data_IF_291482603601
#
_entry.id   IF_291482603601
#
_cell.length_a   1.000
_cell.length_b   1.000
_cell.length_c   1.000
_cell.angle_alpha   90.00
_cell.angle_beta   90.00
_cell.angle_gamma   90.00
#
_symmetry.space_group_name_H-M   'P 1'
#
loop_
_entity.id
_entity.type
_entity.pdbx_description
1 polymer ?
#
# COMPACT_ATOMS: atom_id res chain seq x y z
N UNK A 1 17.27 8.08 2.42
CA UNK A 1 15.75 8.09 1.52
C UNK A 1 14.79 8.42 2.49
N UNK A 2 14.09 8.86 1.61
CA UNK A 2 12.48 9.41 2.29
C UNK A 2 11.45 8.73 1.49
N UNK A 3 10.35 8.61 2.26
CA UNK A 3 9.28 8.37 1.14
C UNK A 3 8.32 9.33 1.74
N UNK A 4 7.26 9.57 0.46
CA UNK A 4 6.23 10.77 0.51
C UNK A 4 4.98 10.06 -0.07
N UNK A 5 4.02 10.12 1.37
CA UNK A 5 2.80 10.20 -0.07
C UNK A 5 1.72 11.49 -0.05
N UNK A 6 1.89 12.08 -1.40
CA UNK A 6 1.46 12.97 -2.25
C UNK A 6 -0.12 13.00 -2.74
N UNK A 7 -0.84 13.16 -1.80
CA UNK A 7 -2.17 12.70 -1.93
C UNK A 7 -3.04 14.65 -2.89
N UNK A 8 -2.15 15.81 -3.01
CA UNK A 8 -1.98 17.26 -3.42
C UNK A 8 -1.53 17.22 -5.37
N UNK A 9 -0.45 16.77 -5.31
CA UNK A 9 0.25 16.41 -6.18
C UNK A 9 0.86 18.01 -6.35
N UNK A 10 1.68 18.29 -4.91
CA UNK A 10 2.45 19.51 -5.29
C UNK A 10 3.67 19.71 -4.72
N UNK A 11 4.19 17.91 -4.08
CA UNK A 11 5.30 17.68 -4.09
C UNK A 11 6.36 17.42 -4.94
N UNK A 12 5.91 17.48 -6.01
CA UNK A 12 6.39 17.06 -7.81
C UNK A 12 7.65 18.46 -7.56
N UNK A 13 7.15 19.41 -7.13
CA UNK A 13 8.18 20.82 -7.05
C UNK A 13 9.72 20.62 -6.56
N UNK A 14 9.66 19.81 -5.22
CA UNK A 14 11.12 19.21 -4.81
C UNK A 14 11.78 18.63 -5.83
N UNK A 15 11.57 18.55 -7.27
CA UNK A 15 13.00 17.97 -7.90
C UNK A 15 13.23 19.36 -8.82
N UNK A 16 13.10 20.35 -8.36
CA UNK A 16 13.48 21.59 -9.21
C UNK A 16 14.29 22.23 -8.09
N UNK A 17 14.67 23.46 -8.81
CA UNK A 17 15.64 23.94 -7.71
C UNK A 17 14.28 25.13 -7.16
N UNK A 18 14.35 25.36 -5.95
CA UNK A 18 13.94 26.85 -5.77
C UNK A 18 14.08 28.00 -6.43
N UNK A 19 13.09 29.24 -6.65
CA UNK A 19 13.54 30.34 -7.04
C UNK A 19 13.49 31.36 -5.67
N UNK A 20 13.80 32.37 -5.63
CA UNK A 20 13.97 33.50 -4.77
C UNK A 20 12.85 34.25 -4.74
N UNK A 21 12.39 34.51 -3.41
CA UNK A 21 10.50 34.71 -3.14
C UNK A 21 10.90 35.70 -2.08
N UNK A 22 10.08 36.97 -1.72
CA UNK A 22 10.02 37.66 -0.49
C UNK A 22 9.41 36.83 0.58
N UNK A 23 8.74 35.88 0.39
CA UNK A 23 8.09 35.39 1.55
C UNK A 23 9.15 33.92 2.12
N UNK A 24 10.19 33.55 1.77
CA UNK A 24 11.41 32.59 1.87
C UNK A 24 12.27 33.73 2.11
N UNK A 25 12.55 34.68 2.13
CA UNK A 25 13.52 35.50 2.33
C UNK A 25 13.24 36.27 3.90
N UNK A 26 11.63 36.66 3.90
CA UNK A 26 11.48 37.01 5.26
C UNK A 26 11.57 35.92 6.23
N UNK A 27 11.13 34.70 5.65
CA UNK A 27 11.03 33.55 6.50
C UNK A 27 12.58 33.32 7.22
N UNK A 28 13.63 33.34 5.79
CA UNK A 28 15.27 32.68 6.54
C UNK A 28 15.73 33.88 7.49
N UNK A 29 15.35 35.50 7.65
CA UNK A 29 15.88 36.03 8.08
C UNK A 29 15.08 36.08 9.76
N UNK A 30 13.90 35.97 9.21
CA UNK A 30 13.01 35.18 10.71
C UNK A 30 13.18 34.61 11.57
N UNK A 31 13.86 33.09 11.09
CA UNK A 31 14.31 31.68 11.52
C UNK A 31 15.65 32.00 12.00
N UNK A 32 16.71 33.41 11.31
CA UNK A 32 17.99 33.52 11.71
C UNK A 32 18.76 31.70 10.74
N UNK A 33 18.23 31.54 9.54
CA UNK A 33 19.20 30.80 8.84
C UNK A 33 20.45 31.07 8.13
N UNK A 34 21.10 30.83 8.42
CA UNK A 34 23.18 31.09 7.92
C UNK A 34 22.92 30.69 6.53
N UNK A 35 22.67 29.13 6.38
CA UNK A 35 23.62 28.84 5.19
C UNK A 35 22.67 28.07 4.25
N UNK A 36 21.30 28.84 4.39
CA UNK A 36 20.11 28.52 3.08
C UNK A 36 20.64 28.08 1.94
N UNK A 37 20.16 27.39 0.83
CA UNK A 37 20.39 27.45 0.08
C UNK A 37 19.12 26.71 -1.57
N UNK A 38 19.20 27.63 -1.89
CA UNK A 38 18.08 26.54 -2.99
C UNK A 38 18.60 25.23 -4.00
N UNK A 39 18.17 24.19 -3.40
CA UNK A 39 18.64 22.90 -4.06
C UNK A 39 17.63 22.06 -4.72
N UNK A 40 18.25 21.28 -5.40
CA UNK A 40 17.11 20.24 -6.10
C UNK A 40 17.32 18.79 -5.27
N UNK A 41 16.64 18.06 -5.14
CA UNK A 41 16.80 16.62 -4.69
C UNK A 41 16.47 16.00 -5.51
N UNK A 42 16.70 13.98 -5.73
CA UNK A 42 17.27 13.13 -6.05
C UNK A 42 15.62 12.66 -5.92
N UNK A 43 14.68 12.66 -6.60
CA UNK A 43 13.32 12.36 -6.58
C UNK A 43 13.00 11.20 -7.78
N UNK A 44 12.14 10.31 -7.04
CA UNK A 44 11.43 9.50 -7.95
C UNK A 44 10.39 9.23 -7.51
N UNK A 45 9.05 9.37 -8.69
CA UNK A 45 7.77 8.91 -8.46
C UNK A 45 7.66 7.56 -9.07
N UNK A 46 6.49 7.27 -7.79
CA UNK A 46 5.94 5.90 -7.93
C UNK A 46 4.25 6.10 -7.71
N UNK A 47 3.71 5.54 -8.52
CA UNK A 47 2.18 5.75 -8.81
C UNK A 47 1.45 3.86 -9.11
N UNK A 48 0.43 3.80 -7.95
CA UNK A 48 -0.34 2.33 -8.48
C UNK A 48 -1.02 2.49 -10.08
N UNK A 49 -1.46 3.42 -10.47
CA UNK A 49 -2.08 3.37 -11.68
C UNK A 49 -0.86 3.78 -12.70
N UNK A 50 0.14 4.23 -12.86
CA UNK A 50 0.94 4.39 -13.79
C UNK A 50 1.14 5.92 -14.47
N UNK A 51 -0.07 6.34 -13.77
CA UNK A 51 0.07 7.77 -14.70
C UNK A 51 0.67 8.90 -14.14
N UNK A 52 1.27 8.75 -12.91
CA UNK A 52 2.42 9.99 -12.54
C UNK A 52 3.34 9.92 -12.03
N UNK A 53 3.95 8.39 -12.41
CA UNK A 53 5.61 7.86 -12.23
C UNK A 53 6.01 6.74 -12.29
N UNK A 54 6.45 6.03 -11.72
CA UNK A 54 6.97 4.25 -11.88
C UNK A 54 5.40 3.46 -11.30
N UNK A 55 4.85 2.23 -12.06
CA UNK A 55 3.63 1.79 -11.59
C UNK A 55 4.46 0.92 -10.10
N UNK A 56 3.68 1.05 -9.49
CA UNK A 56 3.11 -0.14 -8.34
C UNK A 56 2.70 -1.49 -8.85
N UNK A 57 3.18 -2.68 -8.71
CA UNK A 57 2.28 -3.58 -8.43
C UNK A 57 2.65 -4.98 -7.64
N UNK A 58 1.85 -5.28 -7.41
CA UNK A 58 1.97 -6.76 -6.13
C UNK A 58 1.00 -7.82 -6.75
N UNK A 59 1.63 -8.91 -6.38
CA UNK A 59 0.72 -10.18 -6.77
C UNK A 59 -0.51 -10.18 -5.11
N UNK A 60 -1.71 -10.71 -5.70
CA UNK A 60 -3.11 -11.41 -4.36
C UNK A 60 -2.19 -11.87 -4.00
N UNK A 61 -1.29 -12.56 -4.08
CA UNK A 61 -0.37 -13.68 -3.12
C UNK A 61 0.42 -12.89 -1.64
N UNK A 62 1.17 -11.68 -2.66
CA UNK A 62 2.00 -11.12 -1.69
C UNK A 62 0.82 -10.26 -0.62
N UNK A 63 -0.13 -9.59 -1.47
CA UNK A 63 -0.99 -8.66 -0.58
C UNK A 63 -1.46 -9.49 0.69
N UNK A 64 -1.80 -11.16 0.60
CA UNK A 64 -2.45 -11.87 1.53
C UNK A 64 -3.73 -11.79 1.39
N UNK A 65 -4.45 -12.70 2.28
CA UNK A 65 -6.38 -12.14 2.41
C UNK A 65 -6.48 -11.40 3.68
N UNK A 66 -5.87 -10.72 4.36
CA UNK A 66 -6.15 -10.08 5.34
C UNK A 66 -6.00 -8.53 4.93
N UNK A 67 -4.90 -8.28 4.05
CA UNK A 67 -4.96 -6.88 3.58
C UNK A 67 -6.24 -6.96 2.34
N UNK A 68 -6.21 -7.92 1.84
CA UNK A 68 -6.96 -7.77 0.02
C UNK A 68 -8.43 -7.86 0.95
N UNK A 69 -8.61 -8.51 2.12
CA UNK A 69 -10.17 -8.42 2.49
C UNK A 69 -10.23 -6.87 3.56
N UNK A 70 -9.52 -6.02 3.39
CA UNK A 70 -9.40 -4.53 3.77
C UNK A 70 -10.03 -3.99 2.57
N UNK A 71 -9.05 -4.41 1.02
CA UNK A 71 -9.14 -3.94 0.07
C UNK A 71 -10.67 -3.88 -0.53
N UNK A 72 -10.88 -5.49 -0.74
CA UNK A 72 -12.26 -5.71 -0.30
C UNK A 72 -13.17 -4.99 -0.27
N UNK A 73 -12.86 -4.50 1.44
CA UNK A 73 -14.46 -3.67 2.25
C UNK A 73 -15.58 -4.96 2.70
N UNK A 74 -14.52 -6.07 3.02
CA UNK A 74 -15.37 -7.55 3.46
C UNK A 74 -15.81 -7.50 5.34
N UNK A 75 -16.45 -7.87 5.41
CA UNK A 75 -16.63 -8.15 6.85
C UNK A 75 -15.69 -9.25 7.19
N UNK A 76 -15.99 -9.28 8.63
CA UNK A 76 -14.63 -10.58 9.14
C UNK A 76 -15.29 -12.22 9.29
N UNK A 77 -17.22 -12.37 8.65
CA UNK A 77 -17.50 -13.59 8.35
C UNK A 77 -16.64 -13.84 6.62
N UNK A 78 -16.90 -12.58 6.16
CA UNK A 78 -16.47 -12.31 4.08
C UNK A 78 -14.82 -12.99 4.55
N UNK A 79 -14.21 -11.97 5.37
CA UNK A 79 -12.79 -12.76 5.45
C UNK A 79 -12.52 -13.51 5.55
N UNK A 80 -13.13 -14.45 6.63
CA UNK A 80 -12.88 -15.59 6.89
C UNK A 80 -13.00 -16.55 5.94
N UNK A 81 -14.10 -16.67 5.05
CA UNK A 81 -14.51 -17.32 3.44
C UNK A 81 -13.29 -16.82 2.56
N UNK A 82 -12.93 -15.73 2.53
CA UNK A 82 -11.34 -15.04 1.63
C UNK A 82 -10.66 -16.07 2.09
N UNK A 83 -9.89 -16.14 3.62
CA UNK A 83 -9.12 -17.03 4.11
C UNK A 83 -9.16 -18.26 3.69
N UNK A 84 -10.26 -18.96 3.66
CA UNK A 84 -10.48 -20.08 2.96
C UNK A 84 -10.01 -20.66 1.66
N UNK A 85 -11.07 -19.91 1.04
CA UNK A 85 -9.95 -19.81 -0.50
C UNK A 85 -8.82 -19.39 -0.67
N UNK A 86 -8.18 -18.55 0.13
CA UNK A 86 -6.79 -18.62 -0.31
C UNK A 86 -5.87 -19.71 0.48
N UNK A 87 -6.43 -20.31 1.75
CA UNK A 87 -5.91 -21.48 1.78
C UNK A 87 -5.81 -22.58 1.02
N UNK A 88 -7.00 -22.76 -0.09
CA UNK A 88 -7.20 -24.06 -0.86
C UNK A 88 -5.84 -23.45 -2.17
N UNK A 89 -6.23 -22.44 -2.46
CA UNK A 89 -5.13 -22.04 -3.43
C UNK A 89 -3.59 -22.51 -3.21
N UNK A 90 -3.50 -22.10 -2.10
CA UNK A 90 -2.17 -22.26 -1.29
C UNK A 90 -1.59 -23.81 -1.14
N UNK A 91 -2.59 -24.75 -0.65
CA UNK A 91 -2.14 -26.16 -0.60
C UNK A 91 -2.16 -26.73 -2.11
N UNK A 92 -3.12 -25.88 -3.11
CA UNK A 92 -2.50 -26.99 -4.04
C UNK A 92 -1.66 -26.01 -4.98
N UNK A 93 -0.73 -25.21 -4.57
CA UNK A 93 0.08 -24.39 -5.35
C UNK A 93 -0.32 -24.30 -6.39
N UNK A 94 -1.70 -23.47 -6.46
CA UNK A 94 -2.40 -22.01 -6.96
C UNK A 94 -1.47 -20.89 -6.97
N UNK A 95 -1.16 -20.09 -7.78
CA UNK A 95 -0.73 -18.79 -8.30
C UNK A 95 -1.80 -18.04 -8.31
N UNK A 96 -1.89 -16.61 -7.54
CA UNK A 96 -2.70 -15.60 -7.63
C UNK A 96 -2.03 -14.24 -7.95
N UNK A 97 -1.96 -14.15 -9.11
CA UNK A 97 -1.14 -12.52 -9.93
C UNK A 97 -1.89 -11.76 -9.67
N UNK A 98 -3.09 -11.70 -10.08
CA UNK A 98 -4.10 -10.78 -10.52
C UNK A 98 -5.79 -10.80 -10.21
N UNK A 99 -6.70 -9.58 -10.55
CA UNK A 99 -8.15 -9.82 -10.02
C UNK A 99 -8.70 -10.99 -10.92
N UNK A 100 -8.18 -11.62 -11.81
CA UNK A 100 -8.67 -12.56 -12.68
C UNK A 100 -8.53 -14.00 -12.17
N UNK A 101 -7.25 -14.15 -11.61
CA UNK A 101 -7.05 -15.46 -10.72
C UNK A 101 -7.74 -15.24 -9.49
N UNK A 102 -8.04 -14.13 -9.16
CA UNK A 102 -9.21 -14.20 -7.74
C UNK A 102 -10.30 -14.28 -7.94
N UNK A 103 -10.57 -14.43 -9.21
CA UNK A 103 -12.49 -14.16 -9.46
C UNK A 103 -12.81 -15.87 -9.71
N UNK A 104 -11.54 -16.49 -10.43
CA UNK A 104 -11.57 -18.07 -10.83
C UNK A 104 -11.42 -18.67 -9.51
N UNK A 105 -10.56 -18.08 -8.85
CA UNK A 105 -10.46 -19.17 -7.51
C UNK A 105 -11.86 -18.84 -6.62
N UNK A 106 -12.42 -17.99 -6.25
CA UNK A 106 -13.68 -17.32 -5.88
C UNK A 106 -14.91 -18.20 -6.56
N UNK A 107 -14.89 -18.43 -7.74
CA UNK A 107 -15.69 -19.31 -8.23
C UNK A 107 -15.45 -20.90 -8.11
N UNK A 108 -14.16 -21.19 -8.52
CA UNK A 108 -13.91 -22.65 -7.71
C UNK A 108 -13.92 -23.21 -6.85
N UNK A 109 -13.90 -22.27 -5.81
CA UNK A 109 -14.41 -22.88 -4.44
C UNK A 109 -15.62 -22.71 -3.97
N UNK A 110 -16.54 -21.70 -4.51
CA UNK A 110 -18.29 -21.99 -4.93
C UNK A 110 -18.36 -23.14 -5.71
N UNK A 111 -18.14 -23.23 -6.63
CA UNK A 111 -18.70 -24.42 -7.58
C UNK A 111 -18.36 -26.37 -7.15
N UNK A 112 -17.53 -25.85 -6.18
CA UNK A 112 -17.01 -27.04 -5.56
C UNK A 112 -17.42 -26.81 -4.18
N UNK A 113 -18.06 -25.98 -3.60
CA UNK A 113 -18.10 -25.99 -2.13
C UNK A 113 -18.08 -27.21 -0.96
N UNK A 114 -18.87 -28.17 -1.57
CA UNK A 114 -19.18 -29.34 -0.88
C UNK A 114 -17.98 -30.38 -0.40
N UNK A 115 -17.02 -30.16 -1.28
CA UNK A 115 -15.78 -30.90 -1.17
C UNK A 115 -14.92 -30.10 -0.44
N UNK A 116 -15.03 -29.26 -0.29
CA UNK A 116 -14.10 -28.39 0.80
C UNK A 116 -14.83 -28.44 2.41
N UNK A 117 -16.11 -28.54 2.60
CA UNK A 117 -16.87 -27.98 3.57
C UNK A 117 -16.07 -28.70 4.82
N UNK A 118 -15.83 -30.26 4.76
CA UNK A 118 -15.11 -30.88 5.96
C UNK A 118 -13.95 -30.72 6.68
N UNK A 119 -13.16 -30.02 5.44
CA UNK A 119 -11.68 -29.64 5.21
C UNK A 119 -11.57 -28.16 5.92
N UNK A 120 -12.38 -27.64 5.94
CA UNK A 120 -12.52 -25.85 5.82
C UNK A 120 -13.35 -25.45 6.24
N UNK A 121 -14.06 -25.74 6.31
CA UNK A 121 -15.75 -25.29 6.81
C UNK A 121 -16.75 -24.84 5.96
N UNK A 122 -18.19 -24.14 6.65
CA UNK A 122 -19.02 -23.99 5.83
C UNK A 122 -18.66 -22.55 4.76
N UNK A 123 -18.53 -23.15 3.82
CA UNK A 123 -18.63 -22.31 2.33
C UNK A 123 -20.19 -22.09 1.98
N UNK A 124 -20.75 -19.86 1.99
CA UNK A 124 -21.44 -20.27 1.45
C UNK A 124 -21.93 -19.52 0.03
N UNK A 125 -22.99 -19.83 -0.49
CA UNK A 125 -23.53 -19.25 -2.12
C UNK A 125 -23.45 -18.13 -1.55
N UNK A 126 -23.86 -17.20 -0.73
CA UNK A 126 -24.29 -15.59 -0.51
C UNK A 126 -23.32 -15.24 -0.21
N UNK A 127 -21.95 -15.55 0.71
CA UNK A 127 -20.35 -15.22 1.18
C UNK A 127 -19.63 -14.90 -1.01
N UNK A 128 -20.04 -16.01 -1.48
CA UNK A 128 -19.30 -16.12 -2.79
C UNK A 128 -19.71 -14.87 -3.82
N UNK A 129 -20.85 -14.90 -3.39
CA UNK A 129 -21.65 -13.76 -3.98
C UNK A 129 -21.08 -12.39 -3.88
N UNK A 130 -21.36 -12.42 -2.72
CA UNK A 130 -20.68 -10.83 -2.04
C UNK A 130 -19.44 -10.95 -2.13
N UNK A 131 -17.92 -11.39 -2.10
CA UNK A 131 -16.81 -11.12 -2.69
C UNK A 131 -16.67 -10.99 -3.96
N UNK A 132 -17.84 -11.87 -4.78
CA UNK A 132 -17.69 -11.48 -6.15
C UNK A 132 -17.72 -9.68 -6.63
N UNK A 133 -18.82 -9.25 -6.33
CA UNK A 133 -19.29 -7.77 -5.95
C UNK A 133 -18.37 -6.82 -5.62
N UNK A 134 -17.62 -7.35 -4.58
CA UNK A 134 -16.64 -6.64 -3.82
C UNK A 134 -15.62 -6.39 -4.74
N UNK A 135 -14.95 -7.41 -5.26
CA UNK A 135 -13.77 -7.45 -6.49
C UNK A 135 -14.26 -6.41 -7.72
N UNK A 136 -15.15 -6.75 -8.28
CA UNK A 136 -15.74 -5.87 -9.39
C UNK A 136 -16.00 -4.50 -8.72
N UNK A 137 -16.13 -4.30 -7.84
CA UNK A 137 -16.14 -2.96 -7.41
C UNK A 137 -15.27 -2.25 -7.28
N UNK A 138 -13.99 -2.70 -6.55
CA UNK A 138 -12.29 -2.70 -6.87
C UNK A 138 -11.73 -2.66 -8.10
N UNK A 139 -12.28 -3.18 -8.56
CA UNK A 139 -11.79 -3.24 -10.38
C UNK A 139 -11.82 -2.10 -10.69
N UNK A 140 -13.69 -1.59 -10.60
CA UNK A 140 -13.69 -0.15 -11.37
C UNK A 140 -13.46 1.07 -10.73
N UNK A 141 -12.20 0.69 -9.60
CA UNK A 141 -12.06 2.29 -9.08
C UNK A 141 -10.75 1.56 -9.63
N UNK A 142 -10.04 1.13 -10.18
CA UNK A 142 -8.97 1.14 -11.38
C UNK A 142 -7.59 -0.14 -11.00
N UNK A 143 -8.43 -0.91 -9.37
CA UNK A 143 -7.10 -1.38 -8.13
C UNK A 143 -6.84 -3.33 -9.25
N UNK A 144 -7.63 -3.10 -10.51
CA UNK A 144 -6.99 -4.03 -11.61
C UNK A 144 -5.59 -3.73 -11.80
N UNK A 145 -4.95 -2.39 -11.92
CA UNK A 145 -3.69 -2.10 -12.52
C UNK A 145 -2.88 -2.02 -10.91
N UNK A 146 -3.14 -2.34 -9.94
CA UNK A 146 -2.34 -2.41 -8.92
C UNK A 146 -2.07 -4.16 -8.54
N UNK A 147 -2.45 -4.97 -9.47
CA UNK A 147 -2.26 -6.20 -9.48
C UNK A 147 -1.47 -7.24 -10.59
N UNK A 148 -0.65 -7.92 -10.45
CA UNK A 148 0.18 -8.59 -11.55
C UNK A 148 1.54 -9.11 -11.48
N UNK A 149 2.18 -8.83 -12.44
CA UNK A 149 3.65 -9.22 -12.15
C UNK A 149 4.38 -7.92 -10.98
N UNK A 150 5.35 -7.78 -10.08
CA UNK A 150 5.71 -6.89 -9.48
C UNK A 150 6.84 -6.08 -9.93
N UNK A 151 6.31 -4.97 -10.21
CA UNK A 151 7.38 -3.91 -10.79
C UNK A 151 8.41 -3.37 -9.51
N UNK A 152 8.14 -3.05 -8.48
CA UNK A 152 8.55 -2.87 -7.11
C UNK A 152 9.50 -3.25 -6.58
N UNK A 153 10.57 -3.16 -6.41
CA UNK A 153 11.41 -3.86 -5.59
C UNK A 153 11.56 -3.41 -4.23
N UNK A 154 10.77 -3.69 -2.78
CA UNK A 154 11.07 -2.68 -1.63
C UNK A 154 12.47 -2.22 -1.77
N UNK A 155 13.75 -2.63 -2.00
CA UNK A 155 15.02 -2.08 -2.03
C UNK A 155 15.21 -0.94 -2.70
N UNK A 156 13.97 -0.95 -3.82
CA UNK A 156 14.51 0.68 -4.61
C UNK A 156 14.12 1.59 -3.96
N UNK A 157 13.26 1.71 -2.65
CA UNK A 157 12.53 2.59 -1.69
C UNK A 157 13.34 2.88 -0.95
N UNK A 158 14.63 2.09 -0.34
CA UNK A 158 15.76 2.44 0.42
C UNK A 158 17.18 3.03 -0.33
N UNK A 159 17.48 2.81 -1.37
CA UNK A 159 18.40 3.17 -2.05
C UNK A 159 18.97 4.03 -2.00
N UNK A 160 20.06 4.51 -1.65
CA UNK A 160 20.91 6.15 -0.93
C UNK A 160 21.82 6.04 -2.44
N UNK A 161 21.90 7.51 -2.71
CA UNK A 161 22.89 8.26 -3.39
C UNK A 161 23.66 9.04 -2.46
N UNK A 162 24.61 9.87 -2.70
CA UNK A 162 24.93 10.63 -1.96
C UNK A 162 24.61 11.11 -0.82
N UNK A 163 23.35 11.76 -1.63
CA UNK A 163 22.17 12.64 -0.59
C UNK A 163 20.96 11.69 -0.09
N UNK A 164 20.36 10.72 -0.37
CA UNK A 164 19.92 10.27 -0.29
C UNK A 164 18.51 10.16 -1.52
N UNK A 165 17.96 9.65 -2.03
CA UNK A 165 16.16 9.78 -2.80
C UNK A 165 15.11 9.77 -2.08
N UNK A 166 14.26 10.86 -2.47
CA UNK A 166 12.76 11.28 -2.27
C UNK A 166 12.12 10.42 -3.21
N UNK A 167 11.45 9.46 -2.46
CA UNK A 167 10.47 8.53 -3.25
C UNK A 167 9.00 9.30 -2.65
N UNK A 168 8.71 9.79 -4.09
CA UNK A 168 6.93 9.97 -3.50
C UNK A 168 6.21 9.82 -3.84
N UNK A 169 5.02 9.07 -3.56
CA UNK A 169 3.63 8.28 -4.08
C UNK A 169 2.84 9.22 -4.45
N UNK A 170 2.44 9.24 -6.05
CA UNK A 170 1.82 10.27 -6.53
C UNK A 170 0.17 9.13 -6.04
N UNK A 171 -0.17 9.90 -5.36
CA UNK A 171 -1.65 9.52 -4.72
C UNK A 171 -2.82 10.25 -4.73
N UNK A 172 -3.05 10.99 -5.61
CA UNK A 172 -4.10 11.89 -6.30
C UNK A 172 -5.22 11.03 -6.42
N UNK A 173 -5.07 10.16 -7.11
CA UNK A 173 -5.91 9.66 -8.09
C UNK A 173 -6.49 8.40 -6.77
N UNK A 174 -5.37 7.64 -6.19
CA UNK A 174 -5.51 6.52 -5.08
C UNK A 174 -6.42 7.36 -3.74
N UNK A 175 -6.27 8.31 -3.99
CA UNK A 175 -7.24 9.20 -2.76
C UNK A 175 -8.56 9.25 -2.45
N UNK A 176 -8.81 8.88 -4.16
CA UNK A 176 -10.37 9.16 -4.06
C UNK A 176 -11.43 7.49 -3.64
N UNK A 177 -10.04 6.84 -3.31
CA UNK A 177 -10.96 5.89 -2.63
C UNK A 177 -10.02 5.26 -1.19
N UNK A 178 -10.41 6.32 -0.15
CA UNK A 178 -9.70 5.71 1.03
C UNK A 178 -9.76 4.62 1.70
N UNK A 179 -10.16 3.73 1.38
CA UNK A 179 -9.98 2.11 1.68
C UNK A 179 -9.16 1.68 0.84
N UNK A 180 -8.79 2.19 -0.39
CA UNK A 180 -7.48 1.60 -1.25
C UNK A 180 -6.64 2.48 -1.07
N UNK A 181 -6.61 3.73 -0.55
CA UNK A 181 -5.52 3.60 0.03
C UNK A 181 -4.25 3.59 1.47
N UNK A 182 -5.39 4.09 2.24
CA UNK A 182 -5.28 2.76 3.47
C UNK A 182 -4.46 1.39 2.98
N UNK A 183 -5.09 0.94 2.76
CA UNK A 183 -5.09 -0.80 2.58
C UNK A 183 -3.29 -0.53 1.50
N UNK A 184 -3.25 -0.13 0.65
CA UNK A 184 -2.11 -0.11 -0.10
C UNK A 184 -1.08 0.79 0.53
N UNK A 185 -1.54 1.33 1.46
CA UNK A 185 0.31 2.47 2.46
C UNK A 185 0.23 1.14 3.49
N UNK A 186 -0.81 0.46 4.45
CA UNK A 186 -0.53 -0.71 5.15
C UNK A 186 0.13 -2.45 4.58
N UNK A 187 -0.16 -2.20 2.91
CA UNK A 187 0.65 -3.12 2.37
C UNK A 187 2.38 -3.27 2.22
N UNK A 188 2.30 -1.81 2.10
CA UNK A 188 3.93 -0.96 1.68
C UNK A 188 4.49 -1.47 2.80
N UNK A 189 3.95 -0.84 4.27
CA UNK A 189 4.79 -0.77 4.71
C UNK A 189 4.78 -2.20 5.52
N UNK A 190 3.83 -2.97 6.05
CA UNK A 190 4.14 -4.95 6.43
C UNK A 190 5.14 -5.20 5.39
N UNK A 191 4.81 -4.83 4.04
CA UNK A 191 6.05 -5.66 3.02
C UNK A 191 7.56 -5.18 3.47
N UNK A 192 7.76 -3.60 3.73
CA UNK A 192 8.74 -3.03 3.72
C UNK A 192 9.69 -3.64 5.44
N UNK A 193 8.44 -3.79 6.47
CA UNK A 193 8.78 -4.05 7.38
C UNK A 193 9.52 -5.36 7.36
N UNK A 194 8.75 -6.68 6.34
CA UNK A 194 8.94 -7.92 6.77
C UNK A 194 10.43 -8.48 5.68
N UNK A 195 10.47 -7.33 4.66
CA UNK A 195 11.70 -7.29 4.10
C UNK A 195 13.42 -6.95 4.25
N UNK A 196 13.18 -5.77 5.41
CA UNK A 196 14.00 -5.23 5.60
C UNK A 196 15.04 -5.66 7.01
N UNK A 197 16.07 -5.94 6.45
CA UNK A 197 16.75 -7.09 7.50
C UNK A 197 17.09 -6.28 9.26
N UNK A 198 17.21 -7.06 10.31
CA UNK A 198 17.35 -6.10 11.79
C UNK A 198 18.76 -5.79 11.44
N UNK A 199 19.04 -4.34 11.95
CA UNK A 199 20.61 -3.42 11.71
C UNK A 199 20.99 -3.38 13.21
N UNK A 200 19.65 -3.34 13.88
CA UNK A 200 20.02 -2.78 15.09
C UNK A 200 20.41 -1.14 15.19
N UNK A 201 20.23 -0.74 16.13
CA UNK A 201 20.81 1.17 16.15
C UNK A 201 21.27 1.73 15.52
N UNK A 202 21.08 2.38 14.43
CA UNK A 202 21.63 2.89 13.37
C UNK A 202 21.94 4.38 13.65
N UNK A 203 23.65 4.78 13.57
CA UNK A 203 23.12 6.70 13.76
C UNK A 203 22.05 7.55 13.12
N UNK A 204 21.54 7.14 12.20
CA UNK A 204 20.79 7.78 11.24
C UNK A 204 19.97 6.95 10.66
N UNK A 205 17.98 6.85 10.87
CA UNK A 205 17.39 5.83 10.59
C UNK A 205 17.59 5.50 8.67
N UNK A 206 17.04 4.47 8.68
CA UNK A 206 17.47 3.39 7.11
C UNK A 206 16.03 4.22 6.15
N UNK A 207 15.38 4.50 6.94
CA UNK A 207 13.84 5.38 5.69
C UNK A 207 12.91 6.31 6.75
N UNK A 208 12.67 7.49 6.34
CA UNK A 208 11.72 8.28 6.73
C UNK A 208 10.78 8.14 5.90
N UNK A 209 9.62 7.88 6.58
CA UNK A 209 8.43 8.19 6.34
C UNK A 209 7.14 9.51 6.35
N UNK A 210 6.92 10.11 5.37
CA UNK A 210 5.85 11.30 5.55
C UNK A 210 4.33 11.01 4.87
N UNK A 211 3.50 10.84 5.38
CA UNK A 211 2.16 10.66 5.32
C UNK A 211 1.29 11.88 5.54
N UNK A 212 1.32 12.55 4.22
CA UNK A 212 -0.05 13.74 3.91
C UNK A 212 -1.29 12.70 4.24
N UNK A 213 -2.43 13.62 5.34
CA UNK A 213 -3.19 13.16 5.52
C UNK A 213 -3.64 11.81 6.26
N UNK A 214 -2.61 11.66 7.10
CA UNK A 214 -2.51 10.74 8.11
C UNK A 214 -3.88 9.74 8.77
N UNK A 215 -5.01 11.14 9.00
CA UNK A 215 -5.90 10.68 9.87
C UNK A 215 -6.70 9.32 8.74
N UNK A 216 -6.76 9.65 7.38
CA UNK A 216 -7.26 8.64 6.63
C UNK A 216 -6.68 7.01 6.83
N UNK A 217 -5.60 7.11 6.84
CA UNK A 217 -5.18 5.68 7.98
C UNK A 217 -5.67 4.80 8.56
N UNK A 218 -6.88 5.66 9.88
CA UNK A 218 -7.74 5.39 10.79
C UNK A 218 -9.38 6.02 10.86
N UNK A 219 -9.73 6.44 9.76
CA UNK A 219 -10.80 6.88 9.82
C UNK A 219 -11.77 5.91 9.24
N UNK A 220 -12.83 5.86 9.58
CA UNK A 220 -13.81 4.29 8.96
C UNK A 220 -13.55 3.22 9.41
N UNK A 221 -12.53 2.76 9.90
CA UNK A 221 -11.68 1.53 10.08
C UNK A 221 -12.71 1.04 11.47
N UNK A 222 -13.25 -0.85 11.49
CA UNK A 222 -13.36 -1.47 12.10
C UNK A 222 -12.15 -1.22 13.51
N UNK A 223 -12.42 -1.73 14.67
CA UNK A 223 -11.57 -1.71 16.01
C UNK A 223 -10.65 -2.32 15.63
N UNK A 224 -10.65 -3.78 15.15
CA UNK A 224 -9.93 -4.62 14.89
C UNK A 224 -8.81 -4.15 14.06
N UNK A 225 -9.14 -3.55 12.90
CA UNK A 225 -8.63 -3.93 11.70
C UNK A 225 -7.37 -1.98 12.20
N UNK A 226 -7.81 -1.25 13.19
CA UNK A 226 -7.02 -0.25 13.53
C UNK A 226 -6.09 -0.90 14.42
N UNK A 227 -6.26 -1.49 15.46
CA UNK A 227 -5.47 -2.44 15.85
C UNK A 227 -4.34 -3.27 15.29
N UNK A 228 -4.46 -3.89 14.30
CA UNK A 228 -4.06 -4.51 12.98
C UNK A 228 -2.40 -3.02 12.50
N UNK A 229 -3.49 -2.13 12.18
CA UNK A 229 -2.63 -1.10 11.61
C UNK A 229 -1.26 -0.26 12.95
N UNK A 230 -2.15 -0.42 14.09
CA UNK A 230 -1.53 0.35 15.34
C UNK A 230 -0.50 -0.63 15.46
N UNK A 231 -0.32 -1.77 15.47
CA UNK A 231 0.26 -2.87 15.58
C UNK A 231 2.25 -2.88 14.86
N UNK A 232 1.48 -2.66 13.32
CA UNK A 232 2.58 -2.81 12.11
C UNK A 232 3.65 -1.30 12.33
N UNK A 233 2.89 -0.08 12.66
CA UNK A 233 2.99 1.36 12.81
C UNK A 233 4.11 1.37 14.29
N UNK A 234 3.49 0.27 15.30
CA UNK A 234 4.84 -0.26 16.38
C UNK A 234 5.94 -0.81 15.64
N UNK A 235 6.13 -1.87 15.02
CA UNK A 235 6.54 -2.37 14.68
C UNK A 235 7.88 -1.77 14.01
N UNK A 236 7.32 -0.72 13.13
CA UNK A 236 8.12 0.20 12.84
C UNK A 236 8.85 0.89 13.65
N UNK A 237 8.84 1.53 14.30
CA UNK A 237 9.41 2.79 15.91
C UNK A 237 10.39 2.20 16.80
N UNK A 238 9.63 0.27 16.65
CA UNK A 238 10.80 -0.46 17.75
C UNK A 238 12.01 -0.94 16.40
#
# INVERSE_FOLDING_TARGET
PVFLADVKGDLAGTTLKGEENENVKNRISKLKIEDFEYKSFPVRFWDIFGIGGHPIRTTIDEVGPDILSMMLGLSEAQEGMLNIACKIAKDNNWKLDDTKDLRLLIQYVGDNKNDFITQYGNITTQTIGVIQRCRLALENQGADKCFGQPELDINDLIQTNEKGIINILHAVELFKSPDLYASFLLWLLTNLYSKMPEVGDLEKPKIVFFFDEAHLLFNGMPNYRLKQITQVVKLIND
#
